data_IF_971494794410
#
_entry.id   IF_971494794410
#
_cell.length_a   1.000
_cell.length_b   1.000
_cell.length_c   1.000
_cell.angle_alpha   90.00
_cell.angle_beta   90.00
_cell.angle_gamma   90.00
#
_symmetry.space_group_name_H-M   'P 1'
#
loop_
_entity.id
_entity.type
_entity.pdbx_description
1 polymer ?
#
# COMPACT_ATOMS: atom_id res chain seq x y z
N UNK A 1 -32.80 25.55 9.49
CA UNK A 1 -33.65 24.02 9.18
C UNK A 1 -33.08 24.06 7.88
N UNK A 2 -31.12 23.92 8.04
CA UNK A 2 -30.73 23.65 6.55
C UNK A 2 -30.31 22.31 5.90
N UNK A 3 -30.75 21.47 5.55
CA UNK A 3 -31.31 20.37 5.03
C UNK A 3 -31.29 20.72 3.50
N UNK A 4 -29.61 20.72 3.00
CA UNK A 4 -29.26 21.14 1.87
C UNK A 4 -29.68 19.86 1.14
N UNK A 5 -30.15 20.24 0.41
CA UNK A 5 -30.32 18.71 -1.05
C UNK A 5 -28.89 17.91 -1.00
N UNK A 6 -28.71 17.06 -1.03
CA UNK A 6 -27.81 15.95 -1.09
C UNK A 6 -27.74 16.01 -2.70
N UNK A 7 -28.83 15.61 -3.53
CA UNK A 7 -29.02 15.21 -4.49
C UNK A 7 -28.62 16.55 -5.20
N UNK A 8 -28.29 18.03 -5.00
CA UNK A 8 -27.76 18.87 -6.06
C UNK A 8 -26.45 18.67 -6.33
N UNK A 9 -26.13 18.11 -5.39
CA UNK A 9 -24.40 17.62 -5.12
C UNK A 9 -24.32 16.78 -5.91
N UNK A 10 -25.00 15.45 -6.50
CA UNK A 10 -24.99 14.70 -7.48
C UNK A 10 -24.94 14.98 -8.76
N UNK A 11 -23.99 14.35 -9.90
CA UNK A 11 -24.40 15.27 -11.12
C UNK A 11 -23.35 14.20 -12.15
N UNK A 12 -23.84 13.20 -12.61
CA UNK A 12 -23.41 12.35 -13.46
C UNK A 12 -21.73 12.89 -14.27
N UNK A 13 -22.32 13.40 -15.32
CA UNK A 13 -21.47 14.44 -16.22
C UNK A 13 -19.99 14.67 -15.73
N UNK A 14 -20.21 14.98 -14.21
CA UNK A 14 -19.11 15.75 -13.22
C UNK A 14 -18.50 14.54 -12.66
N UNK A 15 -18.98 13.34 -12.37
CA UNK A 15 -18.58 12.19 -11.62
C UNK A 15 -18.09 11.68 -13.13
N UNK A 16 -18.52 11.10 -14.20
CA UNK A 16 -17.74 10.61 -15.40
C UNK A 16 -16.28 11.31 -15.66
N UNK A 17 -16.01 12.76 -15.80
CA UNK A 17 -15.20 13.64 -16.62
C UNK A 17 -13.61 13.32 -14.80
N UNK A 18 -14.29 13.09 -13.97
CA UNK A 18 -13.80 13.28 -12.58
C UNK A 18 -12.93 11.77 -12.30
N UNK A 19 -13.73 11.54 -12.24
CA UNK A 19 -12.96 9.75 -11.77
C UNK A 19 -12.75 8.79 -12.97
N UNK A 20 -13.51 9.06 -14.27
CA UNK A 20 -13.15 7.91 -14.96
C UNK A 20 -12.16 8.57 -15.80
N UNK A 21 -12.11 9.90 -16.15
CA UNK A 21 -10.34 10.89 -16.46
C UNK A 21 -9.50 10.11 -15.35
N UNK A 22 -9.81 10.31 -14.42
CA UNK A 22 -8.44 10.16 -13.29
C UNK A 22 -7.76 8.93 -12.75
N UNK A 23 -8.86 7.88 -13.55
CA UNK A 23 -8.51 6.43 -13.24
C UNK A 23 -7.62 5.83 -14.72
N UNK A 24 -8.24 6.54 -16.01
CA UNK A 24 -7.61 6.45 -17.13
C UNK A 24 -6.48 7.29 -17.19
N UNK A 25 -6.19 8.07 -16.66
CA UNK A 25 -4.38 8.70 -16.78
C UNK A 25 -3.50 7.56 -15.86
N UNK A 26 -4.54 7.69 -14.54
CA UNK A 26 -3.57 5.89 -13.77
C UNK A 26 -3.23 5.33 -14.32
N UNK A 27 -4.31 4.44 -15.06
CA UNK A 27 -3.66 3.78 -16.37
C UNK A 27 -2.72 3.28 -16.98
N UNK A 28 -2.67 4.63 -17.96
CA UNK A 28 -1.23 5.15 -19.00
C UNK A 28 -0.25 5.31 -18.03
N UNK A 29 -0.18 5.80 -16.63
CA UNK A 29 0.98 6.26 -16.44
C UNK A 29 1.64 5.06 -15.63
N UNK A 30 1.00 4.30 -15.41
CA UNK A 30 1.74 2.57 -14.77
C UNK A 30 1.35 1.35 -15.15
N UNK A 31 2.25 0.35 -15.43
CA UNK A 31 2.35 -0.89 -15.63
C UNK A 31 0.66 -1.72 -15.31
N UNK A 32 0.52 -1.86 -16.41
CA UNK A 32 -1.20 -3.07 -16.75
C UNK A 32 -1.49 -3.84 -15.06
N UNK A 33 -0.16 -4.43 -14.64
CA UNK A 33 -0.53 -5.56 -13.28
C UNK A 33 -0.79 -5.04 -11.90
N UNK A 34 -0.11 -3.78 -11.56
CA UNK A 34 -0.72 -2.28 -10.90
C UNK A 34 -1.78 -1.66 -11.13
N UNK A 35 -1.63 -1.25 -12.40
CA UNK A 35 -2.76 -0.14 -12.32
C UNK A 35 -4.22 -0.89 -12.86
N UNK A 36 -4.68 -2.09 -12.95
CA UNK A 36 -5.76 -2.34 -13.36
C UNK A 36 -6.04 -3.33 -11.67
N UNK A 37 -5.20 -3.17 -10.61
CA UNK A 37 -5.77 -3.62 -9.41
C UNK A 37 -5.97 -2.86 -8.37
N UNK A 38 -5.77 -1.50 -9.28
CA UNK A 38 -6.22 0.12 -8.31
C UNK A 38 -7.06 -0.14 -6.98
N UNK A 39 -8.69 -0.99 -7.32
CA UNK A 39 -9.90 -1.47 -6.59
C UNK A 39 -9.32 -1.66 -5.23
N UNK A 40 -8.49 -3.23 -5.75
CA UNK A 40 -7.58 -3.98 -4.88
C UNK A 40 -7.00 -3.72 -3.69
N UNK A 41 -5.82 -2.78 -4.52
CA UNK A 41 -4.87 -1.81 -3.75
C UNK A 41 -5.72 -1.23 -2.66
N UNK A 42 -7.14 -0.48 -2.89
CA UNK A 42 -7.75 0.39 -2.03
C UNK A 42 -8.52 -0.64 -1.11
N UNK A 43 -8.94 -1.69 -1.42
CA UNK A 43 -9.45 -2.69 -0.38
C UNK A 43 -8.60 -3.39 0.28
N UNK A 44 -7.69 -3.68 0.16
CA UNK A 44 -6.17 -3.89 1.02
C UNK A 44 -5.64 -3.11 2.12
N UNK A 45 -6.03 -1.54 1.69
CA UNK A 45 -5.61 -0.84 3.25
C UNK A 45 -6.74 -0.85 3.77
N UNK A 46 -7.76 -0.88 3.73
CA UNK A 46 -9.06 -1.69 5.24
C UNK A 46 -8.90 -2.56 6.20
N UNK A 47 -7.67 -3.50 5.27
CA UNK A 47 -6.96 -4.59 6.09
C UNK A 47 -5.68 -4.09 7.18
N UNK A 48 -5.81 -4.29 8.79
CA UNK A 48 -4.08 -4.26 8.86
C UNK A 48 -3.67 -5.42 9.56
N UNK A 49 -2.29 -5.73 8.85
CA UNK A 49 -1.72 -6.75 9.23
C UNK A 49 -1.02 -6.70 11.01
N UNK A 50 -1.71 -7.67 11.92
CA UNK A 50 -1.30 -7.83 13.18
C UNK A 50 0.05 -7.97 13.07
N UNK A 51 0.55 -7.32 13.37
CA UNK A 51 1.97 -7.95 13.67
C UNK A 51 2.25 -7.35 15.26
N UNK A 52 2.99 -8.20 15.49
CA UNK A 52 3.34 -8.58 17.29
C UNK A 52 4.75 -8.83 17.64
N UNK A 53 5.50 -7.61 17.43
CA UNK A 53 7.05 -7.82 17.41
C UNK A 53 7.38 -8.16 18.57
N UNK A 54 6.62 -8.47 19.88
CA UNK A 54 6.79 -9.23 21.46
C UNK A 54 6.45 -10.63 20.93
N UNK A 55 5.99 -11.51 20.06
CA UNK A 55 5.61 -12.64 20.15
C UNK A 55 6.96 -13.20 19.26
N UNK A 56 6.91 -12.19 18.05
CA UNK A 56 8.09 -12.47 16.84
C UNK A 56 9.53 -12.82 18.30
N UNK A 57 9.51 -12.27 18.64
CA UNK A 57 10.88 -11.53 19.33
C UNK A 57 11.01 -13.11 20.21
N UNK A 58 9.88 -13.14 20.95
CA UNK A 58 9.96 -14.71 21.40
C UNK A 58 10.11 -15.66 21.04
N UNK A 59 9.78 -15.59 20.21
CA UNK A 59 9.70 -17.03 18.46
C UNK A 59 11.02 -17.45 18.57
N UNK A 60 11.52 -16.37 18.17
CA UNK A 60 13.00 -16.46 17.72
C UNK A 60 14.37 -16.36 18.54
N UNK A 61 13.86 -15.98 20.12
CA UNK A 61 14.16 -16.64 21.50
C UNK A 61 14.20 -18.18 20.97
N UNK A 62 13.10 -18.71 21.48
CA UNK A 62 12.94 -20.16 21.45
C UNK A 62 13.47 -20.64 20.50
N UNK A 63 13.45 -20.54 19.08
CA UNK A 63 14.17 -20.64 18.13
C UNK A 63 15.84 -21.03 18.48
N UNK A 64 16.30 -20.11 18.96
CA UNK A 64 18.05 -19.71 19.23
C UNK A 64 18.40 -20.89 20.46
N UNK A 65 17.69 -20.65 21.41
CA UNK A 65 17.54 -21.60 22.07
C UNK A 65 18.02 -22.93 22.45
N UNK A 66 16.70 -23.40 20.92
CA UNK A 66 16.51 -24.72 20.66
C UNK A 66 17.49 -24.82 19.65
N UNK A 67 18.06 -24.31 18.67
CA UNK A 67 19.55 -24.24 17.75
C UNK A 67 20.60 -24.61 18.75
N UNK A 68 20.90 -23.53 19.64
CA UNK A 68 22.15 -24.23 20.61
C UNK A 68 21.74 -25.00 21.50
N UNK A 69 20.64 -26.00 21.75
CA UNK A 69 21.38 -27.15 22.66
C UNK A 69 20.93 -28.32 21.70
N UNK A 70 19.88 -28.63 20.43
CA UNK A 70 20.00 -29.27 19.86
C UNK A 70 20.78 -29.64 18.08
N UNK A 71 21.04 -28.48 18.29
CA UNK A 71 21.51 -27.91 16.41
C UNK A 71 20.34 -27.75 15.73
N UNK A 72 21.37 -26.75 14.28
CA UNK A 72 20.44 -26.00 13.63
C UNK A 72 19.27 -26.81 12.88
N UNK A 73 19.58 -28.22 13.12
CA UNK A 73 18.75 -29.13 12.29
C UNK A 73 17.54 -29.23 12.94
N UNK A 74 17.03 -29.54 14.23
CA UNK A 74 16.41 -29.46 15.01
C UNK A 74 15.15 -28.24 14.80
N UNK A 75 15.30 -27.05 14.09
CA UNK A 75 14.30 -26.24 13.69
C UNK A 75 13.68 -27.26 12.78
N UNK A 76 13.69 -27.35 12.10
CA UNK A 76 12.95 -28.72 10.95
C UNK A 76 11.60 -28.87 11.77
N UNK A 77 11.67 -29.30 12.80
CA UNK A 77 10.34 -29.87 13.10
C UNK A 77 9.60 -28.51 13.23
N UNK A 78 10.02 -27.42 13.52
CA UNK A 78 9.26 -26.40 13.81
C UNK A 78 8.20 -25.47 12.55
N UNK A 79 8.66 -25.79 11.23
CA UNK A 79 8.71 -25.34 9.73
C UNK A 79 7.25 -25.04 9.65
N UNK A 80 6.91 -26.32 10.19
CA UNK A 80 5.37 -26.48 9.54
C UNK A 80 4.34 -25.54 10.34
N UNK A 81 4.93 -25.13 11.63
CA UNK A 81 3.98 -24.16 12.57
C UNK A 81 4.27 -22.83 11.76
N UNK A 82 5.04 -22.24 11.27
CA UNK A 82 5.78 -21.01 10.94
C UNK A 82 4.57 -20.49 9.82
N UNK A 83 3.75 -19.59 10.48
CA UNK A 83 2.71 -19.34 9.15
C UNK A 83 3.34 -18.37 8.12
N UNK A 84 4.50 -17.62 8.38
CA UNK A 84 5.45 -16.38 7.69
C UNK A 84 6.07 -16.48 7.22
N UNK A 85 5.75 -16.76 5.59
CA UNK A 85 6.45 -17.63 4.61
C UNK A 85 7.94 -16.70 4.59
N UNK A 86 8.16 -16.12 4.66
CA UNK A 86 9.89 -14.98 5.10
C UNK A 86 10.52 -15.85 6.12
N UNK A 87 10.01 -15.68 7.15
CA UNK A 87 10.31 -16.61 8.26
C UNK A 87 10.89 -17.95 7.65
N UNK A 88 9.86 -18.75 7.44
CA UNK A 88 9.66 -20.07 7.05
C UNK A 88 11.16 -20.53 5.94
N UNK A 89 11.04 -19.58 4.93
CA UNK A 89 12.03 -19.65 3.98
C UNK A 89 13.54 -19.63 5.01
N UNK A 90 13.52 -18.43 5.58
CA UNK A 90 14.77 -18.11 5.83
C UNK A 90 15.18 -19.39 7.06
N UNK A 91 14.80 -19.81 8.10
CA UNK A 91 15.02 -20.66 8.81
C UNK A 91 15.32 -21.93 8.03
N UNK A 92 14.53 -22.27 7.03
CA UNK A 92 15.06 -23.71 5.96
C UNK A 92 16.32 -23.66 5.09
N UNK A 93 16.42 -22.45 4.67
CA UNK A 93 18.07 -22.34 4.46
C UNK A 93 18.90 -22.43 5.35
N UNK A 94 18.99 -21.75 6.85
CA UNK A 94 19.86 -22.09 8.03
C UNK A 94 19.34 -23.89 8.01
N UNK A 95 18.56 -24.31 7.97
CA UNK A 95 18.35 -25.92 8.03
C UNK A 95 19.21 -26.69 7.17
N UNK A 96 18.96 -26.42 5.64
CA UNK A 96 19.61 -26.78 4.78
C UNK A 96 21.60 -26.53 4.44
N UNK A 97 21.82 -25.44 5.67
CA UNK A 97 23.48 -25.45 5.89
C UNK A 97 23.66 -24.25 4.72
N UNK A 98 22.82 -23.85 4.51
CA UNK A 98 22.91 -22.31 3.83
C UNK A 98 24.25 -21.33 3.70
N UNK A 99 25.27 -20.97 3.22
CA UNK A 99 26.31 -20.23 3.77
C UNK A 99 25.59 -19.15 4.46
N UNK A 100 25.90 -18.13 5.47
CA UNK A 100 25.62 -17.09 5.91
C UNK A 100 25.29 -15.64 4.82
N UNK A 101 26.28 -15.79 4.31
CA UNK A 101 26.53 -14.36 3.42
C UNK A 101 25.55 -14.77 2.02
N UNK A 102 25.56 -15.71 1.94
CA UNK A 102 24.32 -15.99 0.48
C UNK A 102 23.20 -16.04 1.42
N UNK A 103 22.79 -16.01 2.48
CA UNK A 103 21.21 -16.58 3.07
C UNK A 103 21.05 -15.21 2.75
N UNK A 104 21.96 -14.34 3.65
CA UNK A 104 21.91 -12.65 3.59
C UNK A 104 21.26 -12.09 2.45
N UNK A 105 22.05 -12.13 1.39
CA UNK A 105 22.01 -11.71 -0.14
C UNK A 105 20.53 -12.52 -0.89
N UNK A 106 20.24 -13.66 -0.56
CA UNK A 106 18.89 -13.99 -1.00
C UNK A 106 17.99 -13.25 -0.51
N UNK A 107 17.66 -13.13 1.16
CA UNK A 107 16.97 -12.47 1.74
C UNK A 107 16.21 -10.89 1.73
N UNK A 108 17.64 -10.39 1.52
CA UNK A 108 17.48 -8.97 1.43
C UNK A 108 16.98 -8.93 -0.08
N UNK A 109 17.36 -9.24 -0.92
CA UNK A 109 16.65 -9.51 -2.71
C UNK A 109 15.57 -9.47 -2.37
N UNK A 110 14.59 -10.40 -1.86
CA UNK A 110 13.63 -10.64 -1.49
C UNK A 110 12.80 -9.62 -0.78
N UNK A 111 13.49 -8.98 0.30
CA UNK A 111 13.03 -8.15 0.95
C UNK A 111 13.13 -6.50 -0.10
N UNK A 112 13.95 -6.24 -1.08
CA UNK A 112 14.01 -5.32 -1.94
C UNK A 112 12.73 -5.82 -2.91
N UNK A 113 12.03 -6.34 -3.45
CA UNK A 113 11.07 -7.23 -4.00
C UNK A 113 10.21 -6.53 -3.56
N UNK A 114 10.01 -6.89 -2.24
CA UNK A 114 8.69 -6.79 -1.40
C UNK A 114 8.62 -5.23 -0.92
N UNK A 115 9.78 -4.69 -0.62
CA UNK A 115 9.61 -3.05 -1.09
C UNK A 115 9.07 -2.81 -2.51
N UNK A 116 10.06 -2.46 -3.68
CA UNK A 116 9.37 -2.22 -4.50
C UNK A 116 7.74 -2.65 -5.03
N UNK A 117 7.22 -3.47 -4.50
CA UNK A 117 6.02 -4.01 -4.86
C UNK A 117 4.63 -3.25 -4.07
N UNK A 118 5.06 -2.62 -2.60
CA UNK A 118 4.72 -1.94 -1.92
C UNK A 118 4.52 -0.30 -2.40
N UNK A 119 5.94 -0.02 -2.50
CA UNK A 119 5.96 1.23 -3.36
C UNK A 119 5.14 1.50 -4.65
N UNK A 120 5.24 0.35 -5.30
CA UNK A 120 4.65 0.46 -6.81
C UNK A 120 2.77 0.29 -6.19
N UNK A 121 2.66 -0.24 -5.35
CA UNK A 121 0.96 -0.10 -5.02
C UNK A 121 0.77 1.58 -4.14
N UNK A 122 1.69 2.55 -3.49
CA UNK A 122 1.78 3.53 -3.24
C UNK A 122 1.55 4.18 -4.32
N UNK A 123 2.60 4.72 -5.52
CA UNK A 123 2.82 5.08 -6.48
C UNK A 123 1.37 5.41 -7.66
N UNK A 124 0.32 4.11 -7.39
CA UNK A 124 -0.70 4.08 -8.31
C UNK A 124 -1.69 5.12 -7.61
N UNK A 125 -1.87 4.89 -6.24
CA UNK A 125 -2.84 5.98 -5.53
C UNK A 125 -2.18 7.35 -5.81
N UNK A 126 -1.26 7.76 -5.11
CA UNK A 126 -0.66 8.65 -5.25
C UNK A 126 -0.46 9.57 -6.69
N UNK A 127 -0.15 8.75 -7.95
CA UNK A 127 -0.52 9.37 -9.35
C UNK A 127 -2.40 9.49 -9.68
N UNK A 128 -3.31 8.79 -8.90
CA UNK A 128 -4.51 8.78 -9.25
C UNK A 128 -5.12 10.08 -7.95
N UNK A 129 -4.19 10.72 -7.18
CA UNK A 129 -4.64 11.54 -6.33
C UNK A 129 -3.91 12.82 -6.97
N UNK A 130 -3.20 12.82 -7.83
CA UNK A 130 -2.40 13.87 -8.76
C UNK A 130 -3.53 14.23 -9.45
N UNK A 131 -4.19 12.80 -10.19
CA UNK A 131 -4.74 13.49 -11.67
C UNK A 131 -6.29 13.83 -11.01
N UNK A 132 -6.71 12.85 -10.11
CA UNK A 132 -8.12 13.93 -9.55
C UNK A 132 -8.76 14.95 -9.71
N UNK A 133 -7.68 15.84 -9.02
CA UNK A 133 -7.85 17.34 -9.06
C UNK A 133 -7.82 17.55 -10.74
N UNK A 134 -6.98 17.53 -11.26
CA UNK A 134 -6.87 17.76 -12.72
C UNK A 134 -7.22 17.31 -13.63
N UNK A 135 -7.79 16.64 -13.49
CA UNK A 135 -9.54 16.20 -13.88
C UNK A 135 -10.39 17.17 -13.69
N UNK A 136 -10.60 17.60 -12.23
CA UNK A 136 -11.75 18.32 -11.78
C UNK A 136 -11.68 19.67 -12.34
N UNK A 137 -10.26 20.60 -12.56
CA UNK A 137 -10.12 21.40 -13.31
C UNK A 137 -10.78 21.23 -14.94
N UNK A 138 -9.96 20.16 -15.30
CA UNK A 138 -10.71 20.06 -16.89
C UNK A 138 -12.23 20.04 -16.75
N UNK A 139 -12.53 19.90 -16.07
CA UNK A 139 -14.42 19.65 -15.88
C UNK A 139 -14.86 21.02 -15.52
N UNK A 140 -13.76 21.45 -14.70
CA UNK A 140 -14.29 22.84 -14.84
C UNK A 140 -14.71 23.82 -16.02
N UNK A 141 -13.40 24.02 -16.83
CA UNK A 141 -13.18 24.87 -17.92
C UNK A 141 -14.47 24.22 -18.95
N UNK A 142 -14.86 22.78 -19.09
CA UNK A 142 -15.65 22.40 -19.99
C UNK A 142 -17.12 22.99 -19.32
N UNK A 143 -17.28 22.72 -18.34
CA UNK A 143 -18.93 23.48 -17.56
C UNK A 143 -19.06 24.78 -17.92
N UNK A 144 -17.32 25.85 -18.13
CA UNK A 144 -17.39 27.54 -18.22
C UNK A 144 -17.37 27.40 -19.36
N UNK A 145 -16.91 26.90 -20.46
CA UNK A 145 -16.71 26.70 -22.22
C UNK A 145 -18.21 26.72 -22.19
N UNK A 146 -19.10 25.35 -22.00
CA UNK A 146 -20.53 25.23 -21.75
C UNK A 146 -21.58 26.61 -21.75
N UNK A 147 -20.77 27.01 -20.40
CA UNK A 147 -21.84 28.50 -19.92
C UNK A 147 -21.95 29.54 -21.25
N UNK A 148 -20.51 29.75 -21.76
CA UNK A 148 -19.94 30.93 -21.84
C UNK A 148 -21.23 30.88 -23.85
N UNK A 149 -20.68 29.52 -24.22
CA UNK A 149 -21.79 28.97 -25.30
C UNK A 149 -23.38 29.50 -25.19
N UNK A 150 -24.21 28.97 -23.88
CA UNK A 150 -24.89 29.60 -23.47
C UNK A 150 -25.76 30.60 -23.12
N UNK A 151 -24.77 31.88 -23.16
CA UNK A 151 -25.01 33.20 -22.30
C UNK A 151 -26.29 33.93 -22.86
N UNK A 152 -27.11 33.64 -23.69
CA UNK A 152 -28.30 34.23 -24.23
C UNK A 152 -29.62 33.40 -23.78
N UNK A 153 -28.98 32.14 -23.56
CA UNK A 153 -29.90 31.17 -22.57
C UNK A 153 -29.91 31.15 -20.64
N UNK A 154 -30.81 31.92 -19.87
CA UNK A 154 -30.34 31.95 -18.91
C UNK A 154 -31.15 31.04 -17.73
N UNK A 155 -31.78 30.12 -18.33
CA UNK A 155 -32.10 28.70 -17.80
C UNK A 155 -30.91 27.28 -17.95
N UNK A 156 -29.75 27.97 -18.95
CA UNK A 156 -28.60 27.11 -19.00
C UNK A 156 -27.21 27.38 -18.40
N UNK A 157 -27.67 28.46 -17.90
CA UNK A 157 -26.35 28.50 -16.75
C UNK A 157 -26.19 28.45 -15.69
N UNK A 158 -27.40 28.46 -15.20
CA UNK A 158 -27.09 27.38 -13.48
C UNK A 158 -26.33 26.01 -13.97
N UNK A 159 -26.84 24.94 -14.65
CA UNK A 159 -26.47 23.64 -14.83
C UNK A 159 -25.20 23.61 -15.18
N UNK A 160 -24.54 24.68 -16.18
CA UNK A 160 -23.50 24.74 -16.71
C UNK A 160 -21.96 25.04 -15.69
N UNK A 161 -22.65 26.42 -14.62
CA UNK A 161 -21.68 26.73 -13.38
C UNK A 161 -21.77 25.38 -12.80
N UNK A 162 -22.87 24.01 -12.16
CA UNK A 162 -22.93 23.23 -11.41
C UNK A 162 -22.07 22.04 -11.75
N UNK A 163 -22.16 21.86 -13.43
CA UNK A 163 -20.81 21.03 -13.98
C UNK A 163 -19.55 21.41 -13.36
N UNK A 164 -18.87 23.30 -13.73
CA UNK A 164 -17.51 23.65 -13.24
C UNK A 164 -17.27 23.44 -11.94
N UNK A 165 -18.13 23.69 -10.50
CA UNK A 165 -18.32 23.72 -9.32
C UNK A 165 -17.91 22.38 -9.03
N UNK A 166 -19.06 21.35 -9.22
CA UNK A 166 -19.08 19.56 -9.19
C UNK A 166 -18.14 19.33 -8.92
N UNK A 167 -16.92 19.20 -10.53
CA UNK A 167 -16.40 18.38 -10.51
C UNK A 167 -14.92 19.01 -10.09
N UNK A 168 -15.01 20.24 -9.80
CA UNK A 168 -13.46 20.72 -8.57
C UNK A 168 -13.42 19.84 -7.20
N UNK A 169 -15.46 20.27 -6.91
CA UNK A 169 -15.41 19.49 -5.62
C UNK A 169 -15.17 17.96 -5.49
N UNK A 170 -15.25 17.21 -6.78
CA UNK A 170 -15.22 15.69 -6.78
C UNK A 170 -13.67 14.88 -7.06
N UNK A 171 -12.93 16.24 -7.74
CA UNK A 171 -11.62 16.51 -7.66
C UNK A 171 -10.62 16.56 -6.64
N UNK A 172 -10.84 17.16 -5.76
CA UNK A 172 -10.65 17.68 -4.11
C UNK A 172 -10.73 16.68 -3.36
N UNK A 173 -12.20 15.61 -3.14
CA UNK A 173 -12.43 15.21 -2.45
C UNK A 173 -12.28 13.56 -2.71
N UNK A 174 -11.96 13.43 -3.94
CA UNK A 174 -11.48 12.10 -4.23
C UNK A 174 -9.90 12.05 -4.03
N UNK A 175 -8.96 13.21 -4.79
CA UNK A 175 -7.52 12.91 -4.25
C UNK A 175 -7.21 13.00 -2.61
N UNK A 176 -7.64 14.14 -1.56
CA UNK A 176 -7.81 14.32 -0.33
C UNK A 176 -8.17 13.80 0.46
N UNK A 177 -10.11 13.29 -0.05
CA UNK A 177 -10.58 12.33 0.99
C UNK A 177 -10.25 10.93 0.72
N UNK A 178 -9.43 10.17 -0.07
CA UNK A 178 -9.72 8.99 -0.44
C UNK A 178 -8.14 8.43 -0.88
N UNK A 179 -7.56 8.82 -2.05
CA UNK A 179 -6.51 8.45 -2.64
C UNK A 179 -5.05 8.69 -1.82
N UNK A 180 -5.30 10.33 -1.63
CA UNK A 180 -3.70 10.25 -0.74
C UNK A 180 -3.82 9.89 0.92
N UNK A 181 -4.40 9.74 1.62
CA UNK A 181 -4.66 9.25 2.64
C UNK A 181 -4.64 7.84 3.16
N UNK A 182 -4.88 6.54 1.40
CA UNK A 182 -4.75 5.51 1.03
C UNK A 182 -3.21 5.09 1.17
N UNK A 183 -2.86 6.15 0.14
CA UNK A 183 -1.20 6.09 -0.24
C UNK A 183 -0.42 6.25 1.17
N UNK A 184 -0.73 7.27 1.99
CA UNK A 184 -0.06 7.28 3.21
C UNK A 184 -0.23 5.87 3.70
N UNK A 185 -1.21 5.79 3.94
CA UNK A 185 -1.84 4.01 4.36
C UNK A 185 -0.74 3.06 4.42
N UNK A 186 -0.78 2.79 3.19
CA UNK A 186 0.53 2.05 2.27
C UNK A 186 2.04 2.14 2.61
N UNK A 187 1.98 3.34 2.48
CA UNK A 187 3.31 3.73 3.51
C UNK A 187 3.79 3.33 4.68
N UNK A 188 3.35 3.87 5.65
CA UNK A 188 2.96 3.04 6.85
C UNK A 188 3.14 1.85 6.87
N UNK A 189 2.09 1.19 6.89
CA UNK A 189 2.02 -0.14 6.45
C UNK A 189 3.20 -0.87 5.89
N UNK A 190 3.58 -0.22 4.99
CA UNK A 190 4.96 -1.17 4.28
C UNK A 190 6.62 -1.08 5.32
N UNK A 191 6.62 0.33 5.75
CA UNK A 191 7.72 0.57 6.93
C UNK A 191 7.63 -0.88 7.82
N UNK A 192 6.25 -0.90 8.63
CA UNK A 192 5.80 -1.70 9.90
C UNK A 192 6.34 -2.90 8.91
N UNK A 193 6.02 -3.75 8.01
CA UNK A 193 6.13 -4.66 7.55
C UNK A 193 8.15 -5.31 6.82
N UNK A 194 8.21 -3.89 6.45
CA UNK A 194 9.81 -3.96 5.89
C UNK A 194 10.57 -4.49 7.70
N UNK A 195 10.48 -3.80 8.59
CA UNK A 195 10.74 -3.86 9.63
C UNK A 195 10.82 -5.21 10.81
N UNK A 196 9.78 -5.52 10.19
CA UNK A 196 9.78 -7.10 10.97
C UNK A 196 9.83 -7.85 10.18
N UNK A 197 10.21 -7.72 8.75
CA UNK A 197 11.27 -8.72 7.72
C UNK A 197 12.65 -8.80 8.09
N UNK A 198 12.73 -7.48 8.23
CA UNK A 198 15.10 -6.72 8.59
C UNK A 198 15.04 -7.32 10.21
N UNK A 199 13.81 -7.89 10.94
CA UNK A 199 14.01 -8.11 12.55
C UNK A 199 13.99 -9.75 12.25
N UNK A 200 13.47 -10.43 11.49
CA UNK A 200 13.58 -11.96 11.05
C UNK A 200 15.11 -12.34 10.53
N UNK A 201 14.97 -11.40 9.77
CA UNK A 201 16.56 -12.12 9.07
C UNK A 201 17.62 -11.61 9.78
N UNK A 202 17.59 -10.42 10.40
CA UNK A 202 19.06 -10.60 11.76
C UNK A 202 18.65 -11.41 12.71
N UNK A 203 17.85 -11.90 12.72
CA UNK A 203 17.54 -12.67 14.37
C UNK A 203 18.19 -14.43 13.59
N UNK A 204 17.76 -14.52 12.53
CA UNK A 204 17.62 -15.80 12.10
C UNK A 204 19.47 -15.76 11.54
N UNK A 205 20.41 -14.83 10.99
CA UNK A 205 21.73 -14.83 11.22
C UNK A 205 22.35 -14.79 11.98
N UNK A 206 21.79 -14.33 13.47
CA UNK A 206 22.26 -14.56 14.89
C UNK A 206 22.14 -15.64 15.14
N UNK A 207 21.16 -16.98 15.00
CA UNK A 207 20.72 -18.12 14.93
C UNK A 207 22.01 -19.07 14.28
N UNK A 208 21.90 -18.90 13.25
CA UNK A 208 23.00 -19.36 12.44
C UNK A 208 24.31 -19.53 12.77
N UNK A 209 25.00 -18.00 13.44
CA UNK A 209 25.91 -17.61 14.07
C UNK A 209 26.09 -18.17 15.43
N UNK A 210 25.22 -18.74 16.28
CA UNK A 210 24.96 -19.46 17.26
C UNK A 210 25.39 -18.47 18.26
N UNK A 211 24.65 -16.72 18.37
CA UNK A 211 24.89 -16.23 19.34
C UNK A 211 23.95 -16.41 20.56
N UNK A 212 24.34 -15.74 21.73
CA UNK A 212 23.59 -15.83 22.77
C UNK A 212 22.38 -15.38 22.41
N UNK A 213 21.26 -16.23 22.92
CA UNK A 213 19.87 -15.82 22.82
C UNK A 213 19.18 -14.15 23.37
N UNK A 214 20.12 -13.97 24.64
CA UNK A 214 19.86 -12.92 24.91
C UNK A 214 20.59 -11.52 24.69
N UNK A 215 21.55 -11.25 23.84
CA UNK A 215 22.15 -11.00 22.74
C UNK A 215 20.62 -10.56 21.65
N UNK A 216 20.60 -11.34 21.17
CA UNK A 216 19.38 -11.56 20.23
C UNK A 216 18.04 -10.79 20.48
N UNK A 217 17.75 -10.99 22.13
CA UNK A 217 16.87 -9.72 22.67
C UNK A 217 17.10 -8.48 22.70
N UNK A 218 18.33 -8.47 22.99
CA UNK A 218 18.59 -7.06 23.01
C UNK A 218 19.18 -5.91 21.74
N UNK A 219 18.52 -6.66 20.81
CA UNK A 219 19.39 -6.22 19.43
C UNK A 219 17.69 -6.10 18.59
#
# INVERSE_FOLDING_TARGET
>A
SGGGDIGAFINIPSLFITVVGSLAATMVAHPKDKSFKIIGIMMSTMKEPKINYMDLIRTMVSFSEKARREGLLSLEENLEEIEDPFMKKSIQLVVDGTDPELLKSMMETELELLENDLDGQRAVLESAGAYAPAFGMIGTLIGLIQMLKSLNNPETLGPSMAVALITTLYGAVLANGMYLPMAEKIARRAQKLLTEKRMILEAVLSIQAGENPRILEEK
#
